data_IF_263546615190
#
_entry.id   IF_263546615190
#
_cell.length_a   1.000
_cell.length_b   1.000
_cell.length_c   1.000
_cell.angle_alpha   90.00
_cell.angle_beta   90.00
_cell.angle_gamma   90.00
#
_symmetry.space_group_name_H-M   'P 1'
#
loop_
_entity.id
_entity.type
_entity.pdbx_description
1 polymer ?
#
# COMPACT_ATOMS: atom_id res chain seq x y z
N UNK A 1 -25.10 0.72 8.62
CA UNK A 1 -25.26 0.81 7.46
C UNK A 1 -23.75 0.61 6.64
N UNK A 2 -23.32 0.12 5.42
CA UNK A 2 -22.21 0.22 4.76
C UNK A 2 -21.70 1.61 4.44
N UNK A 3 -20.10 1.50 4.80
CA UNK A 3 -19.71 2.37 4.44
C UNK A 3 -18.55 2.73 3.62
N UNK A 4 -17.93 3.71 3.01
CA UNK A 4 -16.72 3.75 2.11
C UNK A 4 -15.47 3.50 3.33
N UNK A 5 -14.48 2.35 2.42
CA UNK A 5 -13.72 2.06 3.33
C UNK A 5 -12.62 3.29 3.80
N UNK A 6 -12.41 2.89 4.98
CA UNK A 6 -11.48 3.93 6.01
C UNK A 6 -12.00 4.69 6.19
N UNK A 7 -13.50 5.39 6.63
CA UNK A 7 -13.96 5.73 6.80
C UNK A 7 -14.12 6.53 8.61
N UNK A 8 -14.75 5.12 8.71
CA UNK A 8 -14.96 5.05 10.75
C UNK A 8 -13.86 4.24 11.54
N UNK A 9 -13.46 3.01 9.99
CA UNK A 9 -12.28 2.21 10.64
C UNK A 9 -10.93 3.23 11.35
N UNK A 10 -10.78 4.21 10.72
CA UNK A 10 -9.65 5.03 10.92
C UNK A 10 -9.50 5.75 12.69
N UNK A 11 -10.93 5.39 13.05
CA UNK A 11 -11.30 5.24 14.89
C UNK A 11 -10.38 4.40 15.92
N UNK A 12 -10.71 3.04 15.11
CA UNK A 12 -10.26 1.93 16.19
C UNK A 12 -8.44 1.48 15.20
N UNK A 13 -8.14 2.24 13.90
CA UNK A 13 -7.03 1.73 13.24
C UNK A 13 -5.74 1.41 13.79
N UNK A 14 -5.53 2.42 14.71
CA UNK A 14 -4.35 2.45 15.11
C UNK A 14 -4.04 1.64 16.09
N UNK A 15 -5.23 1.23 17.05
CA UNK A 15 -5.31 -0.25 17.49
C UNK A 15 -5.23 -1.62 16.70
N UNK A 16 -5.88 -1.72 15.73
CA UNK A 16 -6.03 -3.01 14.91
C UNK A 16 -4.07 -3.14 14.25
N UNK A 17 -3.87 -2.10 14.14
CA UNK A 17 -2.45 -2.04 13.56
C UNK A 17 -0.91 -2.08 14.50
N UNK A 18 -1.61 -1.94 15.45
CA UNK A 18 -0.63 -1.82 17.11
C UNK A 18 0.58 -2.92 16.95
N UNK A 19 0.27 -4.01 16.46
CA UNK A 19 1.12 -5.32 16.12
C UNK A 19 2.38 -4.85 15.12
N UNK A 20 1.98 -3.88 14.23
CA UNK A 20 3.12 -3.38 12.99
C UNK A 20 4.57 -2.88 13.54
N UNK A 21 5.61 -3.21 13.27
CA UNK A 21 6.87 -2.64 13.45
C UNK A 21 7.29 -1.46 12.22
N UNK A 22 6.22 -0.35 12.40
CA UNK A 22 6.45 0.84 11.59
C UNK A 22 8.41 0.85 11.44
N UNK A 23 8.78 1.08 12.16
CA UNK A 23 10.58 1.27 12.43
C UNK A 23 11.37 0.28 10.71
N UNK A 24 10.92 -1.07 11.25
CA UNK A 24 11.28 -1.96 10.10
C UNK A 24 10.64 -2.07 8.61
N UNK A 25 9.77 -1.69 8.63
CA UNK A 25 9.00 -1.01 7.59
C UNK A 25 9.84 0.01 7.33
N UNK A 26 10.12 1.20 7.81
CA UNK A 26 10.70 2.33 7.48
C UNK A 26 12.06 1.87 6.68
N UNK A 27 12.64 1.22 7.90
CA UNK A 27 13.98 0.75 7.40
C UNK A 27 14.81 -0.03 6.16
N UNK A 28 13.00 -0.72 5.77
CA UNK A 28 13.22 -1.91 4.64
C UNK A 28 13.12 -0.68 3.25
N UNK A 29 11.70 -0.06 3.13
CA UNK A 29 12.00 0.69 2.01
C UNK A 29 12.78 1.45 1.95
N UNK A 30 13.53 1.92 3.38
CA UNK A 30 14.41 3.08 3.03
C UNK A 30 15.92 2.64 2.33
N UNK A 31 16.23 1.14 2.84
CA UNK A 31 17.30 0.21 2.00
C UNK A 31 16.64 0.31 0.60
N UNK A 32 15.27 0.21 0.11
CA UNK A 32 15.35 0.34 -0.93
C UNK A 32 15.38 1.41 -1.91
N UNK A 33 15.40 2.48 -1.44
CA UNK A 33 15.74 3.74 -2.46
C UNK A 33 16.97 3.96 -2.57
N UNK A 34 18.16 3.51 -1.78
CA UNK A 34 19.19 3.58 -2.43
C UNK A 34 19.50 2.75 -3.85
N UNK A 35 19.03 1.97 -4.13
CA UNK A 35 18.97 1.54 -5.65
C UNK A 35 18.75 2.55 -6.49
N UNK A 36 18.22 3.60 -6.27
CA UNK A 36 18.24 5.27 -7.23
C UNK A 36 19.63 5.62 -7.28
N UNK A 37 21.09 5.48 -6.19
CA UNK A 37 22.02 5.62 -6.30
C UNK A 37 22.40 7.17 -6.76
N UNK A 38 20.98 7.79 -5.46
CA UNK A 38 21.69 9.51 -6.17
C UNK A 38 21.08 9.96 -4.78
N UNK A 39 21.95 10.81 -3.93
CA UNK A 39 21.33 11.83 -2.62
C UNK A 39 20.57 12.57 -2.88
N UNK A 40 19.89 12.64 -1.63
CA UNK A 40 18.77 14.23 -1.38
C UNK A 40 17.87 14.01 -2.63
N UNK A 41 17.03 12.30 -2.27
CA UNK A 41 15.81 12.24 -3.02
C UNK A 41 15.18 12.48 -3.09
N UNK A 42 13.72 13.25 -4.07
CA UNK A 42 12.43 13.63 -3.91
C UNK A 42 11.62 12.20 -3.71
N UNK A 43 10.85 12.16 -2.94
CA UNK A 43 10.08 10.70 -2.46
C UNK A 43 8.75 11.37 -2.62
N UNK A 44 7.79 10.06 -2.99
CA UNK A 44 5.91 9.81 -2.76
C UNK A 44 5.89 8.90 -2.29
N UNK A 45 5.01 8.85 -1.32
CA UNK A 45 4.30 7.89 -0.50
C UNK A 45 2.87 7.48 -1.12
N UNK A 46 2.35 6.24 -1.99
CA UNK A 46 1.41 6.48 -2.15
C UNK A 46 0.32 4.92 -1.25
N UNK A 47 -0.83 5.62 -1.08
CA UNK A 47 -1.39 4.95 -0.32
C UNK A 47 -1.46 4.54 1.49
N UNK A 48 -0.85 5.98 1.44
CA UNK A 48 0.29 6.39 3.15
C UNK A 48 -0.73 5.92 4.02
N UNK A 49 -2.02 5.79 4.18
CA UNK A 49 -3.12 5.39 5.16
C UNK A 49 -2.70 6.74 6.63
N UNK A 50 -2.41 6.40 7.75
CA UNK A 50 -2.08 7.64 8.81
C UNK A 50 -0.43 7.83 8.81
N UNK A 51 0.21 7.92 7.64
CA UNK A 51 1.18 8.04 7.46
C UNK A 51 2.35 7.74 8.35
N UNK A 52 2.48 6.79 8.86
CA UNK A 52 3.25 6.00 10.27
C UNK A 52 4.68 5.37 9.50
N UNK A 53 4.75 5.27 8.37
CA UNK A 53 5.86 4.57 7.58
C UNK A 53 6.76 6.61 7.24
N UNK A 54 5.43 7.19 6.87
CA UNK A 54 6.05 8.75 6.35
C UNK A 54 7.18 9.25 7.20
N UNK A 55 6.36 9.30 8.94
CA UNK A 55 6.69 10.27 10.02
C UNK A 55 8.46 9.44 10.18
N UNK A 56 8.50 8.61 9.61
CA UNK A 56 9.94 7.73 10.34
C UNK A 56 10.90 8.08 9.07
N UNK A 57 10.49 8.04 7.94
CA UNK A 57 11.24 8.69 7.12
C UNK A 57 11.59 9.93 6.29
N UNK A 58 10.41 10.99 7.27
CA UNK A 58 10.71 12.44 6.79
C UNK A 58 11.62 13.19 6.35
N UNK A 59 12.73 12.85 7.16
CA UNK A 59 14.48 13.50 7.76
C UNK A 59 15.43 12.68 6.59
N UNK A 60 14.55 11.70 5.91
CA UNK A 60 15.72 10.55 5.26
C UNK A 60 15.60 11.20 3.72
N UNK A 61 14.91 11.91 3.17
CA UNK A 61 14.62 12.03 2.11
C UNK A 61 14.95 14.19 1.58
N UNK A 62 15.11 14.50 0.30
CA UNK A 62 15.19 16.03 0.48
C UNK A 62 13.49 16.52 0.39
N UNK A 63 12.82 15.62 -0.21
CA UNK A 63 11.25 16.63 -0.54
C UNK A 63 10.88 15.50 -0.21
N UNK A 64 9.56 15.18 0.44
CA UNK A 64 8.81 13.73 0.72
C UNK A 64 7.04 14.77 0.84
N UNK A 65 6.26 13.86 -0.01
CA UNK A 65 4.55 13.71 0.15
C UNK A 65 4.23 12.47 -0.08
N UNK A 66 3.41 12.33 0.21
CA UNK A 66 2.35 11.15 1.01
C UNK A 66 0.94 11.27 0.08
N UNK A 67 0.54 10.38 -0.27
CA UNK A 67 -0.88 10.66 -0.84
C UNK A 67 -1.58 9.20 -0.60
N UNK A 68 -3.08 9.53 0.03
CA UNK A 68 -4.15 8.72 -0.38
C UNK A 68 -5.55 8.89 -0.60
N UNK A 69 -6.65 7.96 -0.71
CA UNK A 69 -7.75 8.14 -1.12
C UNK A 69 -8.74 8.60 0.09
N UNK A 70 -8.30 8.28 1.30
CA UNK A 70 -9.17 8.30 2.42
C UNK A 70 -8.83 9.52 2.85
N UNK A 71 -9.52 10.88 3.06
CA UNK A 71 -9.17 12.21 3.27
C UNK A 71 -9.32 11.36 5.01
N UNK A 72 -9.78 10.89 5.78
CA UNK A 72 -10.14 10.57 7.05
C UNK A 72 -8.50 9.98 7.79
N UNK A 73 -7.82 9.23 6.63
CA UNK A 73 -6.54 8.23 7.20
C UNK A 73 -5.07 9.32 7.11
N UNK A 74 -5.66 10.00 5.78
CA UNK A 74 -4.36 10.89 5.45
C UNK A 74 -4.12 12.52 6.98
N UNK A 75 -5.72 13.24 7.43
CA UNK A 75 -5.46 13.82 8.18
C UNK A 75 -4.87 13.51 9.63
N UNK A 76 -4.82 12.19 9.48
CA UNK A 76 -3.89 11.57 10.99
C UNK A 76 -2.91 11.85 10.99
N UNK A 77 -2.04 12.16 9.43
CA UNK A 77 -0.64 12.17 9.20
C UNK A 77 0.17 13.51 9.32
N UNK A 78 1.35 14.00 9.49
CA UNK A 78 2.01 14.76 10.61
C UNK A 78 1.78 15.77 9.89
N UNK A 79 1.86 16.99 10.31
CA UNK A 79 1.54 18.24 9.89
C UNK A 79 2.64 18.78 8.93
N UNK A 80 4.40 18.52 9.57
CA UNK A 80 5.40 18.90 8.67
C UNK A 80 6.01 18.03 7.49
N UNK A 81 4.43 17.08 7.15
CA UNK A 81 4.85 16.05 5.57
C UNK A 81 3.68 16.56 4.92
N UNK A 82 4.34 17.37 3.32
CA UNK A 82 3.87 17.42 2.42
C UNK A 82 2.42 16.39 2.08
N UNK A 83 1.10 16.66 2.32
CA UNK A 83 0.00 15.88 1.43
C UNK A 83 -0.83 15.75 0.29
N UNK A 84 -1.32 14.90 0.06
CA UNK A 84 -2.69 15.23 -1.32
C UNK A 84 -4.00 14.08 -0.76
N UNK A 85 -4.56 14.41 -0.61
CA UNK A 85 -5.97 13.33 -0.94
C UNK A 85 -5.95 13.26 -2.30
N UNK A 86 -5.63 12.09 -2.63
CA UNK A 86 -6.06 11.60 -4.11
C UNK A 86 -6.19 10.60 -4.44
N UNK A 87 -6.55 9.72 -5.37
CA UNK A 87 -6.83 7.97 -5.84
C UNK A 87 -5.58 7.88 -6.69
N UNK A 88 -4.70 6.93 -6.11
CA UNK A 88 -3.43 6.26 -6.90
C UNK A 88 -3.35 5.93 -8.08
N UNK A 89 -4.38 5.68 -8.59
CA UNK A 89 -4.82 5.73 -10.43
C UNK A 89 -5.35 6.99 -11.07
N UNK A 90 -4.77 8.42 -10.76
CA UNK A 90 -4.97 9.84 -10.74
C UNK A 90 -4.72 10.11 -9.89
N UNK A 91 -2.91 10.63 -10.27
CA UNK A 91 -2.13 11.28 -9.36
C UNK A 91 -1.67 13.01 -9.92
N UNK A 92 -2.26 13.88 -9.52
CA UNK A 92 -2.60 15.21 -9.81
C UNK A 92 -1.08 15.94 -9.70
N UNK A 93 -0.08 15.40 -9.85
CA UNK A 93 1.74 15.52 -9.65
C UNK A 93 2.36 15.82 -10.68
N UNK A 94 2.56 17.25 -10.81
CA UNK A 94 3.50 18.36 -12.03
C UNK A 94 4.98 17.95 -11.52
N UNK A 95 5.26 17.86 -10.65
CA UNK A 95 6.60 17.86 -9.93
C UNK A 95 7.13 16.09 -10.35
N UNK A 96 8.36 15.76 -10.83
CA UNK A 96 8.79 14.28 -11.07
C UNK A 96 9.18 13.78 -9.63
N UNK A 97 9.02 12.52 -8.88
CA UNK A 97 10.05 11.50 -7.79
C UNK A 97 11.01 10.73 -8.24
N UNK A 98 11.78 11.09 -7.29
CA UNK A 98 13.02 10.29 -7.54
C UNK A 98 13.12 8.73 -6.94
N UNK A 99 11.87 8.94 -6.29
CA UNK A 99 11.42 7.65 -5.64
C UNK A 99 10.16 7.22 -4.98
N UNK A 100 8.85 6.51 -5.53
CA UNK A 100 8.10 6.51 -5.45
C UNK A 100 7.39 4.84 -4.96
N UNK A 101 6.88 4.77 -3.67
CA UNK A 101 6.14 3.70 -3.12
C UNK A 101 5.17 3.52 -2.77
N UNK A 102 4.27 2.42 -2.26
CA UNK A 102 3.58 1.71 -2.01
C UNK A 102 3.37 0.58 -0.99
N UNK A 103 3.18 0.51 0.22
CA UNK A 103 2.84 -0.67 1.28
C UNK A 103 2.04 -1.02 1.57
N UNK A 104 2.06 -2.07 2.41
CA UNK A 104 0.78 -2.91 2.94
C UNK A 104 0.10 -3.66 2.18
N UNK A 105 0.19 -4.20 1.20
CA UNK A 105 -0.41 -4.68 -0.13
C UNK A 105 -1.45 -3.72 -0.15
N UNK A 106 -0.98 -2.32 -0.46
CA UNK A 106 -2.37 -1.38 -1.23
C UNK A 106 -2.68 -1.91 -2.22
N UNK A 107 -1.68 -1.99 -3.26
CA UNK A 107 -1.70 -2.24 -4.31
C UNK A 107 -2.96 -3.52 -5.14
N UNK A 108 -2.99 -4.72 -3.99
CA UNK A 108 -4.20 -5.01 -3.80
C UNK A 108 -5.72 -5.05 -3.94
N UNK A 109 -5.96 -3.91 -3.80
CA UNK A 109 -7.53 -3.07 -3.13
C UNK A 109 -8.03 -2.67 -4.99
N UNK A 110 -6.47 -2.60 -6.07
CA UNK A 110 -7.01 -2.65 -7.42
C UNK A 110 -7.50 -3.81 -7.79
N UNK A 111 -8.80 -3.72 -7.65
CA UNK A 111 -9.78 -5.37 -8.19
C UNK A 111 -9.42 -5.61 -9.43
N UNK A 112 -8.81 -4.99 -10.72
CA UNK A 112 -9.05 -5.22 -12.12
C UNK A 112 -7.68 -5.00 -12.97
N UNK A 113 -7.16 -5.76 -13.72
CA UNK A 113 -5.88 -5.60 -14.61
C UNK A 113 -5.45 -3.73 -14.95
N UNK A 114 -7.06 -3.45 -15.61
CA UNK A 114 -6.56 -2.33 -16.04
C UNK A 114 -6.64 -0.97 -14.91
N UNK A 115 -6.88 -1.16 -13.39
CA UNK A 115 -5.97 -0.38 -12.90
C UNK A 115 -5.01 -0.28 -12.21
N UNK A 116 -4.80 -1.62 -11.75
CA UNK A 116 -2.74 -1.65 -12.15
C UNK A 116 -2.33 -1.26 -13.14
N UNK A 117 -2.37 -0.90 -14.28
CA UNK A 117 -2.43 -0.68 -15.54
C UNK A 117 -2.33 0.51 -15.38
N UNK A 118 -3.47 1.63 -14.86
CA UNK A 118 -3.37 3.05 -14.86
C UNK A 118 -2.56 3.34 -13.85
N UNK A 119 -2.17 2.46 -12.40
CA UNK A 119 -1.49 2.93 -11.19
C UNK A 119 0.26 2.92 -11.97
N UNK A 120 1.09 2.41 -12.52
CA UNK A 120 1.58 2.14 -13.64
C UNK A 120 1.78 3.45 -14.31
N UNK A 121 1.02 3.59 -15.09
CA UNK A 121 0.74 4.89 -15.83
C UNK A 121 1.11 6.05 -15.60
N UNK A 122 0.10 6.78 -14.39
CA UNK A 122 0.19 7.43 -13.27
C UNK A 122 1.32 7.66 -12.70
N UNK A 123 2.31 6.68 -12.17
CA UNK A 123 3.27 6.60 -11.47
C UNK A 123 4.64 6.88 -12.64
N UNK A 124 4.28 6.56 -14.19
CA UNK A 124 5.28 6.75 -14.89
C UNK A 124 5.40 8.52 -15.29
N UNK A 125 4.10 8.63 -15.37
CA UNK A 125 4.26 9.92 -15.61
C UNK A 125 4.77 10.91 -14.18
N UNK A 126 4.92 11.04 -12.89
CA UNK A 126 5.14 11.58 -11.57
C UNK A 126 6.86 10.82 -11.53
N UNK A 127 7.24 9.79 -12.56
CA UNK A 127 8.72 9.37 -11.59
C UNK A 127 9.67 9.89 -12.88
N UNK A 128 10.85 9.89 -12.27
CA UNK A 128 12.02 10.46 -13.14
C UNK A 128 12.23 9.07 -13.81
N UNK A 129 13.31 9.46 -15.11
CA UNK A 129 13.52 7.79 -15.82
C UNK A 129 14.62 7.32 -14.86
N UNK A 130 15.49 7.59 -14.38
CA UNK A 130 16.11 7.10 -13.45
C UNK A 130 15.86 6.70 -12.44
N UNK A 131 14.52 6.96 -11.74
CA UNK A 131 14.05 6.85 -10.64
C UNK A 131 13.14 5.40 -10.63
N UNK A 132 13.17 4.86 -9.11
CA UNK A 132 12.35 3.87 -9.25
C UNK A 132 10.84 3.75 -8.26
N UNK A 133 9.86 2.77 -8.75
CA UNK A 133 8.80 2.64 -7.80
C UNK A 133 8.94 1.00 -7.22
N UNK A 134 8.52 0.97 -6.50
CA UNK A 134 8.49 0.12 -5.41
C UNK A 134 7.54 -0.19 -4.60
N UNK A 135 6.93 -1.40 -4.48
CA UNK A 135 5.26 -1.70 -4.17
C UNK A 135 5.68 -3.44 -3.65
N UNK A 136 4.64 -3.65 -2.62
CA UNK A 136 4.31 -5.01 -1.88
C UNK A 136 3.01 -5.22 -2.59
N UNK A 137 3.18 -6.57 -2.37
CA UNK A 137 1.76 -7.54 -2.52
C UNK A 137 1.39 -8.86 -1.59
N UNK A 138 0.61 -8.72 -0.59
CA UNK A 138 -0.11 -9.88 -0.56
C UNK A 138 -0.21 -11.20 -1.65
N UNK A 139 -0.08 -12.04 -1.21
CA UNK A 139 -0.49 -13.33 -2.58
C UNK A 139 -0.83 -14.42 -1.71
N UNK A 140 -1.08 -15.63 -2.51
CA UNK A 140 -2.32 -16.63 -1.98
C UNK A 140 -2.05 -16.95 -0.70
N UNK A 141 -0.38 -17.36 -0.42
CA UNK A 141 -0.09 -17.97 0.73
C UNK A 141 -0.47 -17.13 2.33
N UNK A 142 -0.36 -15.85 1.98
CA UNK A 142 -0.47 -14.75 3.28
C UNK A 142 -1.94 -15.08 3.47
N UNK A 143 -3.22 -14.75 2.33
CA UNK A 143 -4.35 -14.82 2.32
C UNK A 143 -4.98 -16.33 3.00
N UNK A 144 -4.12 -17.43 2.50
CA UNK A 144 -4.85 -18.38 3.41
C UNK A 144 -3.93 -18.60 4.78
N UNK A 145 -2.86 -18.13 5.02
CA UNK A 145 -2.23 -18.20 6.60
C UNK A 145 -3.21 -16.88 7.31
N UNK A 146 -3.55 -16.13 7.05
CA UNK A 146 -4.07 -15.14 7.96
C UNK A 146 -5.99 -14.89 7.78
N UNK A 147 -6.28 -15.92 6.87
CA UNK A 147 -7.79 -15.63 7.55
C UNK A 147 -8.39 -16.23 8.61
N UNK A 148 -7.65 -16.85 9.06
CA UNK A 148 -8.02 -17.12 10.53
C UNK A 148 -7.44 -16.38 11.58
N UNK A 149 -6.20 -15.90 11.57
CA UNK A 149 -5.80 -15.14 12.53
C UNK A 149 -6.17 -13.81 12.41
N UNK A 150 -7.32 -13.38 11.60
CA UNK A 150 -7.59 -11.52 12.04
C UNK A 150 -8.89 -12.07 12.55
N UNK A 151 -9.76 -12.85 12.85
CA UNK A 151 -11.03 -12.80 13.31
C UNK A 151 -10.63 -12.40 14.54
N UNK A 152 -11.13 -11.21 15.39
CA UNK A 152 -10.73 -10.69 16.72
C UNK A 152 -12.39 -9.40 17.02
N UNK A 153 -12.74 -9.66 18.15
CA UNK A 153 -13.73 -8.45 18.41
C UNK A 153 -12.57 -7.44 19.53
N UNK A 154 -13.06 -6.62 19.93
CA UNK A 154 -12.46 -5.35 20.74
C UNK A 154 -13.47 -3.99 21.35
N UNK A 155 -12.84 -3.59 21.81
CA UNK A 155 -13.29 -2.02 21.89
C UNK A 155 -11.83 -1.12 22.39
N UNK A 156 -12.23 0.23 22.06
CA UNK A 156 -10.94 1.12 21.56
C UNK A 156 -12.03 2.41 22.19
N UNK A 157 -11.97 3.27 23.38
CA UNK A 157 -12.50 4.40 23.23
C UNK A 157 -14.40 4.55 23.36
N UNK A 158 -14.92 3.50 24.16
CA UNK A 158 -16.21 2.99 24.07
C UNK A 158 -16.55 2.91 22.46
N UNK A 159 -15.93 2.42 21.39
CA UNK A 159 -16.00 1.97 20.27
C UNK A 159 -15.86 0.91 20.27
N UNK A 160 -16.88 -0.20 20.22
CA UNK A 160 -16.64 -1.47 19.90
C UNK A 160 -16.28 -2.23 18.48
N UNK A 161 -15.32 -2.83 18.32
CA UNK A 161 -15.57 -3.50 16.98
C UNK A 161 -15.53 -5.29 17.06
N UNK A 162 -16.11 -5.41 15.73
CA UNK A 162 -16.00 -6.91 14.93
C UNK A 162 -15.08 -7.19 13.34
N UNK A 163 -14.15 -7.79 13.79
CA UNK A 163 -13.02 -7.96 12.57
C UNK A 163 -13.45 -9.10 11.92
N UNK A 164 -13.61 -9.49 10.79
CA UNK A 164 -13.69 -10.83 10.28
C UNK A 164 -13.18 -10.85 9.11
N UNK A 165 -12.24 -11.87 8.79
CA UNK A 165 -11.47 -12.24 7.41
C UNK A 165 -12.00 -13.82 6.46
N UNK A 166 -11.63 -13.29 5.79
CA UNK A 166 -12.29 -14.06 4.50
C UNK A 166 -11.91 -14.68 3.07
N UNK A 167 -10.61 -15.64 2.96
CA UNK A 167 -10.66 -15.89 1.58
C UNK A 167 -11.38 -16.29 0.43
N UNK A 168 -11.99 -15.96 -0.13
CA UNK A 168 -12.04 -16.80 -1.26
C UNK A 168 -11.94 -17.08 -2.58
N UNK A 169 -11.22 -18.32 -2.32
CA UNK A 169 -10.07 -18.86 -3.45
C UNK A 169 -10.93 -18.57 -4.88
N UNK A 170 -11.36 -19.26 -5.29
CA UNK A 170 -12.35 -18.80 -6.65
C UNK A 170 -12.33 -17.36 -7.28
N UNK A 171 -12.68 -16.58 -6.90
CA UNK A 171 -12.35 -15.41 -6.77
C UNK A 171 -10.64 -14.44 -6.86
N UNK A 172 -10.15 -15.55 -6.48
CA UNK A 172 -9.06 -14.87 -5.28
C UNK A 172 -9.25 -12.99 -4.70
N UNK A 173 -10.69 -13.01 -3.93
CA UNK A 173 -10.47 -12.10 -3.14
C UNK A 173 -10.56 -12.57 -1.73
N UNK A 174 -9.62 -11.52 -0.88
CA UNK A 174 -9.79 -11.71 0.44
C UNK A 174 -10.31 -10.35 0.91
N UNK A 175 -11.42 -10.29 1.48
CA UNK A 175 -12.38 -10.02 1.99
C UNK A 175 -12.03 -9.66 3.34
N UNK A 176 -11.88 -8.55 4.49
CA UNK A 176 -12.37 -8.08 5.65
C UNK A 176 -12.92 -7.32 6.28
N UNK A 177 -13.98 -7.25 6.73
CA UNK A 177 -14.91 -6.86 7.41
C UNK A 177 -15.38 -6.71 8.39
N UNK A 178 -15.70 -5.50 8.66
CA UNK A 178 -15.66 -4.51 9.92
C UNK A 178 -16.87 -4.12 10.43
N UNK A 179 -17.85 -4.90 11.62
CA UNK A 179 -18.45 -4.57 12.30
C UNK A 179 -18.51 -3.21 12.89
N UNK A 180 -18.50 -2.08 13.23
CA UNK A 180 -17.85 -1.12 14.73
C UNK A 180 -19.40 -0.43 14.72
N UNK A 181 -19.54 -0.74 16.71
CA UNK A 181 -20.43 0.33 17.00
C UNK A 181 -20.01 1.60 17.56
N UNK A 182 -20.24 2.57 17.21
CA UNK A 182 -19.51 3.82 17.81
C UNK A 182 -20.35 3.86 19.51
N UNK A 183 -19.84 5.13 20.09
CA UNK A 183 -20.19 5.69 21.39
C UNK A 183 -21.66 5.76 21.30
N UNK A 184 -22.44 6.62 20.11
CA UNK A 184 -23.43 7.05 20.29
C UNK A 184 -24.73 5.85 19.95
N UNK A 185 -24.21 4.82 19.97
CA UNK A 185 -24.88 3.61 19.65
C UNK A 185 -25.50 3.39 17.61
N UNK A 186 -24.39 4.29 17.49
CA UNK A 186 -24.78 3.84 16.04
C UNK A 186 -24.08 2.50 15.36
N UNK A 187 -24.38 1.63 14.29
CA UNK A 187 -23.52 0.56 13.69
C UNK A 187 -23.35 1.00 12.20
N UNK A 188 -21.79 0.42 12.14
CA UNK A 188 -21.34 0.84 10.68
C UNK A 188 -21.00 -0.26 10.42
N UNK A 189 -20.80 -0.32 9.33
CA UNK A 189 -19.69 -2.16 8.63
C UNK A 189 -18.75 -1.21 7.63
N UNK A 190 -17.39 -1.73 7.45
CA UNK A 190 -17.12 -1.00 6.28
C UNK A 190 -16.24 -2.94 5.42
N UNK A 191 -16.25 -2.74 4.46
CA UNK A 191 -16.10 -4.43 3.87
C UNK A 191 -14.85 -4.12 2.84
N UNK A 192 -13.73 -4.47 2.98
CA UNK A 192 -12.46 -4.45 2.26
C UNK A 192 -12.33 -5.35 1.39
N UNK A 193 -11.88 -5.13 0.39
CA UNK A 193 -11.75 -6.51 -0.84
C UNK A 193 -10.56 -6.06 -1.17
N UNK A 194 -9.60 -7.47 -1.32
CA UNK A 194 -8.25 -7.32 -1.99
C UNK A 194 -8.31 -8.28 -2.98
N UNK A 195 -7.73 -8.01 -4.02
CA UNK A 195 -7.72 -8.83 -5.26
C UNK A 195 -6.14 -9.68 -4.98
N UNK A 196 -6.45 -11.13 -4.71
CA UNK A 196 -5.09 -11.39 -4.38
C UNK A 196 -4.57 -11.75 -6.58
N UNK A 197 -4.09 -11.32 -6.44
CA UNK A 197 -3.75 -11.77 -8.06
C UNK A 197 -2.28 -12.77 -7.93
N UNK A 198 -2.34 -13.61 -9.18
CA UNK A 198 -1.40 -14.87 -8.93
C UNK A 198 0.34 -14.22 -9.17
N UNK A 199 1.10 -14.45 -8.81
CA UNK A 199 2.66 -13.75 -8.64
C UNK A 199 3.05 -13.76 -10.31
N UNK A 200 2.54 -14.51 -11.37
CA UNK A 200 2.97 -14.24 -12.75
C UNK A 200 2.03 -13.32 -13.35
N UNK A 201 0.45 -13.12 -12.29
CA UNK A 201 -0.01 -12.37 -13.28
C UNK A 201 0.48 -10.56 -13.19
N UNK A 202 1.35 -10.50 -11.92
CA UNK A 202 2.01 -9.21 -11.91
C UNK A 202 3.14 -8.49 -12.52
N UNK A 203 3.84 -9.71 -13.08
CA UNK A 203 4.85 -9.61 -14.35
C UNK A 203 4.28 -9.07 -16.03
N UNK A 204 3.39 -10.35 -16.48
CA UNK A 204 2.08 -9.58 -17.03
C UNK A 204 1.69 -7.86 -17.06
N UNK A 205 0.80 -7.59 -16.10
CA UNK A 205 0.51 -6.37 -15.47
C UNK A 205 1.98 -5.15 -15.98
N UNK A 206 3.12 -5.40 -15.65
CA UNK A 206 3.98 -4.41 -15.30
C UNK A 206 4.78 -4.79 -16.91
N UNK A 207 4.74 -5.60 -17.84
CA UNK A 207 4.95 -5.63 -19.21
C UNK A 207 3.87 -4.83 -20.12
N UNK A 208 2.76 -4.48 -19.85
CA UNK A 208 1.86 -3.41 -20.76
C UNK A 208 2.28 -1.91 -19.70
N UNK A 209 3.34 -1.72 -19.24
CA UNK A 209 3.50 -0.84 -18.94
C UNK A 209 5.18 0.37 -19.50
N UNK A 210 5.01 0.92 -19.18
CA UNK A 210 6.42 1.76 -19.32
C UNK A 210 8.05 1.14 -18.45
N UNK A 211 7.34 0.31 -17.08
CA UNK A 211 8.27 -0.20 -16.66
C UNK A 211 9.08 -1.48 -16.71
N UNK A 212 10.22 -2.32 -16.43
CA UNK A 212 10.49 -3.77 -16.30
C UNK A 212 10.48 -3.75 -14.54
N UNK A 213 10.38 -4.74 -14.17
CA UNK A 213 10.91 -5.30 -13.15
C UNK A 213 12.11 -5.49 -12.84
N UNK A 214 12.79 -4.51 -11.90
CA UNK A 214 14.17 -4.81 -12.02
C UNK A 214 14.48 -5.53 -10.75
N UNK A 215 14.15 -6.27 -9.97
CA UNK A 215 14.10 -7.21 -8.80
C UNK A 215 12.71 -7.36 -8.10
N UNK A 216 12.28 -8.42 -7.53
CA UNK A 216 11.65 -8.64 -7.30
C UNK A 216 11.71 -9.69 -6.07
N UNK A 217 11.62 -9.05 -4.65
CA UNK A 217 12.23 -10.13 -3.08
C UNK A 217 11.13 -10.36 -2.41
N UNK A 218 11.33 -11.39 -1.85
CA UNK A 218 10.34 -11.63 -0.59
C UNK A 218 10.90 -11.27 0.30
N UNK A 219 9.72 -10.33 0.56
CA UNK A 219 9.79 -9.29 1.24
C UNK A 219 10.33 -9.38 2.79
N UNK A 220 11.12 -8.14 3.18
CA UNK A 220 12.24 -8.14 4.30
C UNK A 220 13.40 -8.86 4.38
N UNK A 221 13.79 -9.97 2.89
CA UNK A 221 14.92 -10.68 2.88
C UNK A 221 15.99 -10.40 1.36
N UNK A 222 16.84 -10.91 1.04
CA UNK A 222 17.32 -10.91 -0.04
C UNK A 222 17.29 -11.82 -0.71
N UNK A 223 16.43 -12.54 -0.62
CA UNK A 223 16.15 -14.03 -1.60
C UNK A 223 14.80 -13.46 -2.58
N UNK A 224 14.78 -13.94 -3.90
CA UNK A 224 13.54 -13.35 -4.91
C UNK A 224 12.20 -14.19 -4.55
N UNK A 225 11.02 -13.56 -4.45
CA UNK A 225 10.09 -13.56 -4.58
C UNK A 225 9.42 -14.97 -5.57
N UNK A 226 8.47 -15.54 -5.12
CA UNK A 226 8.26 -16.73 -5.66
C UNK A 226 6.71 -17.13 -5.59
N UNK A 227 6.15 -17.33 -6.14
CA UNK A 227 4.27 -18.22 -6.25
C UNK A 227 4.25 -18.56 -4.93
N UNK A 228 5.11 -19.09 -4.02
CA UNK A 228 4.90 -19.50 -2.70
C UNK A 228 5.30 -18.25 -1.56
N UNK A 229 5.47 -17.40 -2.19
CA UNK A 229 6.14 -16.12 -0.77
C UNK A 229 4.56 -15.80 -0.18
N UNK A 230 4.71 -15.23 1.04
CA UNK A 230 3.84 -14.52 1.42
C UNK A 230 3.37 -13.21 1.10
N UNK A 231 4.42 -12.59 0.98
CA UNK A 231 4.53 -11.08 0.43
C UNK A 231 5.78 -11.16 -0.53
N UNK A 232 5.49 -10.48 -1.92
CA UNK A 232 6.44 -10.05 -2.68
C UNK A 232 6.66 -8.37 -3.08
N UNK A 233 8.10 -8.33 -3.15
CA UNK A 233 8.43 -6.70 -3.05
C UNK A 233 9.18 -6.48 -4.97
N UNK A 234 8.08 -6.07 -5.40
CA UNK A 234 8.30 -5.46 -6.75
C UNK A 234 9.00 -4.36 -6.51
N UNK A 235 10.05 -4.10 -7.52
CA UNK A 235 11.01 -2.91 -7.66
C UNK A 235 10.88 -2.92 -8.98
N UNK A 236 10.95 -1.24 -9.63
CA UNK A 236 10.57 -0.94 -11.14
C UNK A 236 11.35 0.07 -11.63
N UNK A 237 11.64 -0.57 -12.56
CA UNK A 237 12.49 1.06 -13.23
C UNK A 237 11.83 0.99 -14.63
N UNK A 238 11.81 2.71 -15.20
CA UNK A 238 11.37 2.64 -16.81
C UNK A 238 12.45 2.04 -17.47
N UNK A 239 12.08 1.21 -18.40
CA UNK A 239 12.24 1.13 -19.48
C UNK A 239 12.90 2.06 -20.52
N UNK A 240 14.15 2.28 -20.62
CA UNK A 240 14.70 2.99 -21.83
C UNK A 240 14.22 3.10 -23.02
N UNK A 241 13.16 4.04 -22.96
CA UNK A 241 13.32 4.17 -24.55
C UNK A 241 13.71 4.28 -25.56
N UNK A 242 13.95 2.95 -26.23
CA UNK A 242 15.00 2.62 -27.29
C UNK A 242 14.66 3.83 -28.33
N UNK A 243 15.30 5.02 -28.42
CA UNK A 243 15.70 6.09 -29.24
C UNK A 243 15.94 5.06 -30.97
#
# INVERSE_FOLDING_TARGET
MTSKNYTFLTLIYPHIMRSIDYKKWADYIFSISKEVKKKNLYALELACGTGKIASKLKKKFKYFCISDLSLQMIRSAENSIDRVCCNMIQLPFKRKFDFVYSTFDSVNYLLTKQKIISLLDEVSNCLHDDGIFTFDVSLENNSKLYQRYLNRKGSVNDIKFIQKSHYNESKRIHFNYFEILLANGQKVEEIHKQKIYRFEEYFEFIDHSDFYVYKCKNAFTDTDANAQSERAQFILKKRKNKC
#
